data_IF_196575367457
#
_entry.id   IF_196575367457
#
_cell.length_a   1.000
_cell.length_b   1.000
_cell.length_c   1.000
_cell.angle_alpha   90.00
_cell.angle_beta   90.00
_cell.angle_gamma   90.00
#
_symmetry.space_group_name_H-M   'P 1'
#
loop_
_entity.id
_entity.type
_entity.pdbx_description
1 polymer ?
#
# COMPACT_ATOMS: atom_id res chain seq x y z
N UNK A 1 -4.10 5.37 5.37
CA UNK A 1 -2.70 4.74 6.09
C UNK A 1 -2.17 5.23 7.26
N UNK A 2 -1.53 4.24 7.40
CA UNK A 2 -0.69 3.81 9.03
C UNK A 2 -0.46 4.84 9.53
N UNK A 3 -0.34 5.37 10.95
CA UNK A 3 0.40 6.42 11.35
C UNK A 3 0.73 5.83 12.88
N UNK A 4 2.30 6.45 12.80
CA UNK A 4 3.43 5.82 14.15
C UNK A 4 3.88 7.01 14.43
N UNK A 5 3.87 7.25 15.86
CA UNK A 5 4.15 9.00 16.62
C UNK A 5 4.12 10.09 15.77
N UNK A 6 2.71 10.58 15.28
CA UNK A 6 2.34 11.27 14.42
C UNK A 6 2.85 11.58 12.74
N UNK A 7 3.78 10.54 12.31
CA UNK A 7 4.09 10.64 11.21
C UNK A 7 3.40 9.48 10.70
N UNK A 8 2.86 9.87 9.20
CA UNK A 8 2.16 9.29 8.22
C UNK A 8 2.93 8.34 7.95
N UNK A 9 2.92 7.40 7.85
CA UNK A 9 3.38 6.09 6.79
C UNK A 9 3.36 6.64 5.03
N UNK A 10 4.46 6.38 4.82
CA UNK A 10 4.61 6.90 3.06
C UNK A 10 4.88 5.44 2.09
N UNK A 11 5.34 4.60 2.68
CA UNK A 11 5.75 3.66 2.12
C UNK A 11 6.18 2.33 3.50
N UNK A 12 5.73 1.30 2.97
CA UNK A 12 5.97 -0.17 3.82
C UNK A 12 6.48 -1.30 2.88
N UNK A 13 7.33 -1.90 3.25
CA UNK A 13 7.99 -3.18 2.85
C UNK A 13 7.88 -4.64 3.56
N UNK A 14 7.13 -5.81 3.53
CA UNK A 14 6.93 -6.70 4.15
C UNK A 14 7.73 -8.29 3.56
N UNK A 15 8.80 -8.69 4.73
CA UNK A 15 9.85 -9.89 3.55
C UNK A 15 8.51 -11.18 4.41
N UNK A 16 9.51 -11.99 3.59
CA UNK A 16 8.68 -13.63 3.82
C UNK A 16 8.81 -13.83 5.68
N UNK A 17 9.65 -13.54 6.36
CA UNK A 17 9.41 -13.48 8.01
C UNK A 17 8.58 -12.68 8.81
N UNK A 18 7.75 -12.33 7.79
CA UNK A 18 6.76 -11.29 8.58
C UNK A 18 7.65 -9.59 9.30
N UNK A 19 8.99 -9.90 8.74
CA UNK A 19 9.48 -8.39 9.37
C UNK A 19 9.47 -7.46 8.28
N UNK A 20 9.65 -5.94 8.87
CA UNK A 20 9.85 -5.22 7.21
C UNK A 20 10.43 -3.83 7.29
N UNK A 21 10.03 -3.16 6.85
CA UNK A 21 10.70 -1.35 6.87
C UNK A 21 9.36 -0.82 6.58
N UNK A 22 9.57 0.68 6.82
CA UNK A 22 8.59 1.55 6.69
C UNK A 22 9.22 3.19 6.62
N UNK A 23 9.11 3.77 5.69
CA UNK A 23 9.34 5.14 5.54
C UNK A 23 7.61 5.70 6.24
N UNK A 24 8.23 7.23 6.79
CA UNK A 24 7.30 8.35 7.38
C UNK A 24 7.76 9.42 7.63
N UNK A 25 6.57 10.31 7.47
CA UNK A 25 6.65 11.78 7.66
C UNK A 25 5.69 12.10 8.28
N UNK A 26 5.98 13.63 8.75
CA UNK A 26 5.78 14.61 10.01
C UNK A 26 6.04 15.31 9.34
N UNK A 27 5.26 15.82 8.38
CA UNK A 27 5.88 17.84 8.14
C UNK A 27 6.16 19.06 8.98
N UNK A 28 5.92 18.99 10.41
CA UNK A 28 6.00 19.42 11.25
C UNK A 28 7.05 19.04 12.20
N UNK A 29 7.97 18.25 12.14
CA UNK A 29 8.51 17.58 13.23
C UNK A 29 9.99 18.46 12.93
N UNK A 30 10.99 17.99 14.06
CA UNK A 30 12.54 18.70 13.92
C UNK A 30 13.09 17.96 12.68
N UNK A 31 12.67 16.47 13.28
CA UNK A 31 13.23 15.38 11.48
C UNK A 31 11.51 14.98 11.29
N UNK A 32 11.69 15.57 9.93
CA UNK A 32 10.12 15.34 9.30
C UNK A 32 9.94 13.88 8.56
N UNK A 33 11.55 13.13 8.84
CA UNK A 33 11.42 12.01 8.02
C UNK A 33 11.99 10.90 9.05
N UNK A 34 11.36 9.60 8.69
CA UNK A 34 11.75 8.62 9.85
C UNK A 34 11.67 7.07 9.10
N UNK A 35 12.41 6.05 8.87
CA UNK A 35 12.65 4.84 8.15
C UNK A 35 12.73 3.70 9.73
N UNK A 36 11.33 3.14 9.89
CA UNK A 36 11.36 2.02 11.03
C UNK A 36 11.80 0.70 10.21
N UNK A 37 11.88 -0.28 11.31
CA UNK A 37 11.86 -1.66 11.15
C UNK A 37 10.36 -2.18 11.85
N UNK A 38 9.50 -2.75 10.77
CA UNK A 38 8.16 -2.73 11.18
C UNK A 38 7.69 -4.44 11.01
N UNK A 39 7.10 -4.79 11.91
CA UNK A 39 6.55 -6.38 11.82
C UNK A 39 4.73 -6.40 12.19
N UNK A 40 4.50 -7.48 11.74
CA UNK A 40 2.74 -7.50 12.23
C UNK A 40 2.53 -8.08 13.18
N UNK A 41 1.89 -8.18 14.38
CA UNK A 41 1.78 -8.69 15.44
C UNK A 41 0.67 -9.75 14.93
N UNK A 42 0.08 -10.56 16.44
CA UNK A 42 -0.88 -11.88 16.29
C UNK A 42 -2.37 -11.30 16.10
N UNK A 43 -2.42 -9.64 15.79
CA UNK A 43 -3.63 -9.95 15.34
C UNK A 43 -3.68 -8.70 14.22
N UNK A 44 -2.55 -8.88 13.16
CA UNK A 44 -2.10 -8.38 12.30
C UNK A 44 -1.96 -6.95 12.21
N UNK A 45 -1.90 -6.54 13.13
CA UNK A 45 -1.84 -4.44 13.61
C UNK A 45 -0.03 -4.50 13.58
N UNK A 46 0.27 -3.69 12.50
CA UNK A 46 1.65 -3.15 12.08
C UNK A 46 2.10 -2.61 13.29
N UNK A 47 3.33 -3.10 13.60
CA UNK A 47 3.99 -2.54 14.81
C UNK A 47 5.43 -1.79 14.51
N UNK A 48 5.94 -0.71 14.72
CA UNK A 48 7.32 -0.04 14.36
C UNK A 48 8.45 -0.02 15.48
N UNK A 49 9.72 -0.36 15.10
CA UNK A 49 10.76 0.14 15.78
C UNK A 49 12.03 0.40 15.50
N UNK A 50 12.83 0.34 16.15
CA UNK A 50 14.83 0.86 15.66
C UNK A 50 13.85 2.24 14.87
N UNK A 51 13.85 3.56 14.85
CA UNK A 51 14.06 4.17 13.75
C UNK A 51 15.24 5.15 13.69
N UNK A 52 15.87 5.26 12.32
CA UNK A 52 16.21 6.18 11.75
C UNK A 52 15.39 7.85 11.59
N UNK A 53 16.18 9.04 11.95
CA UNK A 53 15.71 9.85 11.75
C UNK A 53 16.71 10.96 10.87
N UNK A 54 15.50 11.72 10.29
CA UNK A 54 16.20 12.34 8.80
C UNK A 54 15.59 13.83 8.70
N UNK A 55 16.37 14.73 8.15
CA UNK A 55 15.46 16.12 7.51
C UNK A 55 15.72 15.95 5.50
N UNK A 56 15.92 15.02 5.26
CA UNK A 56 16.34 14.97 4.02
C UNK A 56 15.79 13.80 3.17
N UNK A 57 14.45 13.86 2.59
CA UNK A 57 13.86 12.60 2.05
C UNK A 57 14.35 11.41 1.21
N UNK A 58 15.04 12.28 0.23
CA UNK A 58 16.23 11.77 -1.11
C UNK A 58 17.08 10.53 0.02
N UNK A 59 17.85 11.36 1.04
CA UNK A 59 18.15 9.78 1.90
C UNK A 59 17.86 9.19 2.84
N UNK A 60 16.71 9.60 3.22
CA UNK A 60 15.42 8.54 3.71
C UNK A 60 15.26 7.77 3.26
N UNK A 61 15.09 7.64 1.93
CA UNK A 61 14.31 7.07 0.93
C UNK A 61 15.62 5.74 0.18
N UNK A 62 16.82 6.26 0.31
CA UNK A 62 17.81 5.72 0.01
C UNK A 62 18.41 4.66 1.28
N UNK A 63 18.12 5.25 2.95
CA UNK A 63 18.35 4.65 4.29
C UNK A 63 17.03 3.20 3.83
N UNK A 64 15.98 3.56 3.80
CA UNK A 64 14.84 2.57 3.78
C UNK A 64 15.75 1.00 2.69
N UNK A 65 15.97 1.89 1.58
CA UNK A 65 16.29 0.89 0.39
C UNK A 65 17.40 -0.02 1.04
N UNK A 66 18.02 0.51 1.41
CA UNK A 66 19.46 -0.24 2.08
C UNK A 66 19.46 -1.10 3.24
N UNK A 67 18.30 -0.51 3.99
CA UNK A 67 17.66 -1.52 5.50
C UNK A 67 17.06 -2.73 5.11
N UNK A 68 16.17 -2.53 3.84
CA UNK A 68 15.47 -3.70 3.16
C UNK A 68 16.66 -4.52 2.07
N UNK A 69 17.33 -4.09 1.72
CA UNK A 69 18.47 -5.09 0.73
C UNK A 69 19.58 -5.64 1.88
N UNK A 70 20.02 -5.00 2.79
CA UNK A 70 21.14 -5.41 4.31
C UNK A 70 20.19 -6.54 4.66
N UNK A 71 18.89 -6.26 5.22
CA UNK A 71 18.08 -7.51 5.68
C UNK A 71 18.13 -8.74 4.79
N UNK A 72 17.21 -8.46 3.42
CA UNK A 72 17.15 -9.32 2.38
C UNK A 72 18.61 -10.36 2.31
N UNK A 73 19.25 -9.51 2.20
CA UNK A 73 21.26 -10.29 1.99
C UNK A 73 21.47 -11.38 3.48
N UNK A 74 20.96 -10.63 4.39
CA UNK A 74 21.89 -11.32 6.14
C UNK A 74 20.60 -12.49 6.45
N UNK A 75 19.19 -12.39 5.94
CA UNK A 75 18.19 -13.35 6.03
C UNK A 75 18.10 -14.19 5.60
N UNK A 76 18.36 -14.38 4.02
CA UNK A 76 17.72 -14.63 2.82
C UNK A 76 16.02 -14.79 2.57
N UNK A 77 15.40 -13.80 2.79
CA UNK A 77 14.39 -13.43 2.37
C UNK A 77 13.69 -12.46 1.22
N UNK A 78 12.80 -12.80 0.60
CA UNK A 78 12.08 -12.23 -0.46
C UNK A 78 11.44 -10.97 -0.07
N UNK A 79 10.67 -10.29 -0.63
CA UNK A 79 9.57 -9.34 -0.19
C UNK A 79 8.24 -9.65 -0.95
N UNK A 80 7.46 -10.13 0.02
CA UNK A 80 5.92 -10.58 -0.24
C UNK A 80 5.08 -9.25 -0.05
N UNK A 81 5.68 -8.11 -0.07
CA UNK A 81 4.49 -7.24 -0.14
C UNK A 81 5.04 -5.28 0.18
N UNK A 82 4.59 -4.92 -0.91
CA UNK A 82 5.28 -3.55 -1.41
C UNK A 82 3.53 -2.49 -0.71
N UNK A 83 3.62 -1.26 0.35
CA UNK A 83 2.50 -0.68 0.70
C UNK A 83 2.38 0.62 -0.06
N UNK A 84 1.99 1.45 -0.74
CA UNK A 84 2.32 2.53 -0.86
C UNK A 84 0.92 3.35 -0.98
N UNK A 85 0.42 4.60 -0.70
CA UNK A 85 -0.92 4.99 -1.16
C UNK A 85 -0.96 5.13 -2.43
N UNK A 86 -2.07 4.54 -2.84
CA UNK A 86 -2.41 4.83 -4.28
C UNK A 86 -2.13 3.77 -5.34
N UNK A 87 -1.12 2.70 -4.43
CA UNK A 87 -0.72 1.47 -4.78
C UNK A 87 -1.67 0.93 -5.76
N UNK A 88 -2.79 0.17 -5.23
CA UNK A 88 -3.10 -0.70 -5.55
C UNK A 88 -4.60 -0.58 -5.97
N UNK A 89 -4.55 -0.10 -7.11
CA UNK A 89 -5.67 0.52 -8.10
C UNK A 89 -6.89 -0.54 -8.37
N UNK A 90 -8.26 0.08 -8.07
CA UNK A 90 -8.99 -1.34 -8.57
C UNK A 90 -10.26 -0.20 -8.86
N UNK A 91 -11.11 -0.61 -10.33
CA UNK A 91 -11.97 0.15 -10.90
C UNK A 91 -13.18 -0.55 -10.64
N UNK A 92 -14.72 0.08 -9.85
CA UNK A 92 -15.78 -0.10 -10.00
C UNK A 92 -16.53 -0.23 -11.34
N UNK A 93 -16.79 -1.47 -11.98
CA UNK A 93 -17.08 -1.34 -13.19
C UNK A 93 -18.66 -1.23 -13.73
N UNK A 94 -19.42 -1.77 -12.91
CA UNK A 94 -20.73 -1.86 -12.64
C UNK A 94 -21.75 -0.88 -12.00
N UNK A 95 -21.59 -0.21 -11.26
CA UNK A 95 -21.86 0.73 -10.40
C UNK A 95 -21.14 1.52 -9.82
N UNK A 96 -21.79 3.01 -9.35
CA UNK A 96 -20.60 3.97 -9.00
C UNK A 96 -20.15 3.47 -7.35
N UNK A 97 -19.16 3.81 -6.34
CA UNK A 97 -18.55 4.10 -5.56
C UNK A 97 -19.67 4.59 -4.23
N UNK A 98 -20.72 3.69 -3.48
CA UNK A 98 -21.07 4.14 -2.32
C UNK A 98 -20.98 3.24 -1.05
N UNK A 99 -21.66 3.71 -0.47
CA UNK A 99 -21.65 3.06 1.20
C UNK A 99 -21.85 1.36 0.91
N UNK A 100 -21.24 0.63 1.49
CA UNK A 100 -21.61 -0.84 1.55
C UNK A 100 -20.84 -1.41 -0.39
N UNK A 101 -20.10 -0.45 -0.92
CA UNK A 101 -20.53 -1.03 -2.39
C UNK A 101 -18.48 -1.57 -2.54
N UNK A 102 -17.87 -1.20 -1.90
CA UNK A 102 -16.47 -1.56 -1.71
C UNK A 102 -16.12 -2.50 -0.17
N UNK A 103 -14.73 -3.55 -0.95
CA UNK A 103 -14.41 -4.04 0.36
C UNK A 103 -14.24 -3.34 1.53
N UNK A 104 -14.14 -3.13 3.28
CA UNK A 104 -13.35 -2.92 3.93
C UNK A 104 -12.58 -3.90 4.64
N UNK A 105 -11.92 -4.70 4.47
CA UNK A 105 -10.61 -6.10 5.01
C UNK A 105 -9.98 -5.06 6.74
N UNK A 106 -10.11 -6.01 7.94
CA UNK A 106 -8.91 -5.09 8.59
C UNK A 106 -7.82 -4.74 8.13
N UNK A 107 -7.89 -3.47 9.03
CA UNK A 107 -6.40 -2.86 8.51
C UNK A 107 -5.69 -2.35 7.15
N UNK A 108 -6.91 -2.96 6.39
CA UNK A 108 -6.70 -2.37 4.31
C UNK A 108 -8.00 -1.55 3.85
N UNK A 109 -8.68 -0.13 4.90
CA UNK A 109 -9.65 0.40 4.38
C UNK A 109 -9.16 0.97 3.06
N UNK A 110 -9.70 1.57 2.38
CA UNK A 110 -9.22 2.31 0.89
C UNK A 110 -8.55 3.38 1.37
N UNK A 111 -7.59 3.80 0.98
CA UNK A 111 -7.28 5.09 0.88
C UNK A 111 -7.67 6.34 -0.10
N UNK A 112 -7.87 5.99 -1.28
CA UNK A 112 -8.63 6.98 -2.23
C UNK A 112 -9.71 6.22 -2.60
N UNK A 113 -11.17 7.28 -2.60
CA UNK A 113 -12.27 6.85 -3.65
C UNK A 113 -12.68 8.02 -4.69
N UNK A 114 -13.19 7.62 -5.65
CA UNK A 114 -13.14 8.57 -6.48
C UNK A 114 -14.48 8.34 -7.73
N UNK A 115 -15.84 8.54 -7.17
CA UNK A 115 -16.69 8.35 -8.57
C UNK A 115 -16.36 9.43 -9.50
N UNK A 116 -16.74 8.91 -11.12
CA UNK A 116 -17.04 9.77 -11.61
C UNK A 116 -18.33 9.77 -12.45
N UNK A 117 -18.54 11.29 -12.62
CA UNK A 117 -19.90 11.52 -13.20
C UNK A 117 -20.77 10.75 -14.02
N UNK A 118 -20.09 10.16 -14.84
CA UNK A 118 -20.76 9.10 -15.51
C UNK A 118 -19.66 7.81 -15.82
N UNK A 119 -19.80 6.57 -16.19
CA UNK A 119 -19.77 5.25 -16.73
C UNK A 119 -18.28 5.85 -17.52
N UNK A 120 -17.39 6.05 -17.76
CA UNK A 120 -16.09 6.52 -19.13
C UNK A 120 -15.01 5.22 -19.03
N UNK A 121 -14.63 5.50 -20.19
CA UNK A 121 -13.13 4.94 -20.72
C UNK A 121 -12.24 4.58 -19.53
N UNK A 122 -11.80 3.60 -19.37
CA UNK A 122 -9.99 3.90 -18.58
C UNK A 122 -9.19 2.56 -19.08
N UNK A 123 -7.89 2.84 -18.85
CA UNK A 123 -7.21 1.80 -19.15
C UNK A 123 -6.72 2.14 -20.51
N UNK A 124 -6.50 3.16 -21.27
CA UNK A 124 -6.68 3.10 -22.79
C UNK A 124 -7.87 2.73 -23.67
N UNK A 125 -9.34 2.45 -22.75
CA UNK A 125 -10.60 2.47 -23.49
C UNK A 125 -10.64 1.07 -23.28
N UNK A 126 -9.59 0.33 -22.44
CA UNK A 126 -10.12 -1.49 -22.18
C UNK A 126 -11.50 -1.70 -21.71
N UNK A 127 -12.02 -0.54 -20.99
CA UNK A 127 -13.01 -0.91 -20.75
C UNK A 127 -13.89 0.57 -19.83
N UNK A 128 -14.99 0.31 -19.23
CA UNK A 128 -15.66 1.23 -18.97
C UNK A 128 -15.79 1.05 -17.34
N UNK A 129 -15.81 1.97 -16.42
CA UNK A 129 -15.87 2.04 -14.64
C UNK A 129 -16.20 3.21 -14.77
N UNK A 130 -17.29 3.56 -13.48
CA UNK A 130 -17.84 4.39 -12.96
C UNK A 130 -17.01 5.06 -11.70
N UNK A 131 -16.12 4.43 -11.46
CA UNK A 131 -15.02 5.49 -10.52
C UNK A 131 -13.92 4.10 -9.56
N UNK A 132 -13.21 4.55 -9.40
CA UNK A 132 -12.16 3.77 -8.86
C UNK A 132 -11.98 4.00 -7.16
N UNK A 133 -10.78 2.95 -6.46
CA UNK A 133 -10.83 3.04 -5.43
C UNK A 133 -9.44 3.10 -5.28
N UNK A 134 -8.43 2.92 -4.54
CA UNK A 134 -6.94 2.43 -3.99
C UNK A 134 -7.02 1.82 -2.61
N UNK A 135 -5.81 1.29 -2.70
CA UNK A 135 -6.09 0.62 -1.26
C UNK A 135 -4.26 0.51 -1.28
N UNK A 136 -3.89 0.62 -0.06
CA UNK A 136 -2.36 0.36 0.28
C UNK A 136 -1.68 -0.95 0.18
N UNK A 137 -2.67 -1.73 0.70
CA UNK A 137 -2.12 -3.63 0.41
C UNK A 137 -3.29 -3.75 -0.59
N UNK A 138 -3.16 -5.07 -1.55
CA UNK A 138 -3.33 -5.67 -2.69
C UNK A 138 -5.05 -6.55 -1.91
N UNK A 139 -6.35 -5.90 -2.38
CA UNK A 139 -7.35 -6.93 -2.60
C UNK A 139 -7.26 -8.18 -2.81
N UNK A 140 -7.34 -9.63 -1.87
CA UNK A 140 -7.42 -11.06 -2.52
C UNK A 140 -8.15 -11.02 -4.02
N UNK A 141 -8.42 -11.75 -4.79
CA UNK A 141 -9.44 -11.77 -5.82
C UNK A 141 -10.63 -12.03 -5.36
N UNK A 142 -10.62 -12.88 -4.16
CA UNK A 142 -12.77 -13.08 -3.53
C UNK A 142 -12.98 -11.50 -2.73
N UNK A 143 -12.25 -10.79 -2.62
CA UNK A 143 -12.66 -9.59 -2.00
C UNK A 143 -12.91 -8.36 -3.56
N UNK A 144 -12.12 -8.99 -4.63
CA UNK A 144 -12.16 -7.82 -6.00
C UNK A 144 -13.22 -8.44 -6.17
N UNK A 145 -13.55 -9.89 -6.77
CA UNK A 145 -14.97 -10.11 -7.49
C UNK A 145 -16.26 -10.07 -7.02
N UNK A 146 -16.06 -9.81 -5.29
CA UNK A 146 -17.49 -10.15 -4.14
C UNK A 146 -17.93 -8.51 -4.49
N UNK A 147 -17.18 -7.62 -5.12
CA UNK A 147 -17.66 -6.34 -5.18
C UNK A 147 -17.52 -5.62 -6.61
N UNK A 148 -17.19 -6.78 -7.58
CA UNK A 148 -17.14 -5.95 -9.00
C UNK A 148 -16.04 -5.35 -9.15
N UNK A 149 -15.27 -5.49 -8.45
CA UNK A 149 -13.45 -4.76 -8.63
C UNK A 149 -12.72 -5.49 -9.62
N UNK A 150 -12.59 -4.15 -10.64
CA UNK A 150 -11.50 -5.09 -11.49
C UNK A 150 -10.14 -4.21 -11.16
N UNK A 151 -9.31 -4.94 -11.26
CA UNK A 151 -7.67 -4.35 -10.73
C UNK A 151 -7.50 -3.52 -11.90
N UNK A 152 -6.69 -2.39 -12.03
CA UNK A 152 -5.51 -1.73 -12.74
C UNK A 152 -4.38 -2.70 -13.36
N UNK A 153 -4.20 -2.56 -14.84
CA UNK A 153 -2.96 -3.05 -15.61
C UNK A 153 -1.57 -3.84 -14.74
N UNK A 154 -1.23 -2.58 -13.91
CA UNK A 154 -0.09 -2.57 -13.28
C UNK A 154 -0.29 -3.63 -12.31
N UNK A 155 -1.50 -3.65 -11.58
CA UNK A 155 -1.53 -5.02 -10.43
C UNK A 155 -1.87 -6.25 -10.87
N UNK A 156 -2.11 -6.38 -12.58
CA UNK A 156 -2.66 -7.97 -12.83
C UNK A 156 -1.18 -8.02 -13.12
N UNK A 157 0.27 -7.41 -13.70
CA UNK A 157 1.33 -7.60 -13.38
C UNK A 157 2.12 -7.97 -12.19
N UNK A 158 1.96 -7.01 -11.54
CA UNK A 158 2.33 -7.15 -10.45
C UNK A 158 2.06 -8.82 -9.30
N UNK A 159 0.66 -9.36 -9.61
CA UNK A 159 0.59 -10.54 -9.20
C UNK A 159 0.94 -11.55 -10.35
N UNK A 160 1.30 -11.11 -11.14
CA UNK A 160 1.74 -12.41 -12.05
C UNK A 160 3.15 -12.60 -11.82
N UNK A 161 3.75 -11.72 -11.32
CA UNK A 161 5.26 -11.60 -11.12
C UNK A 161 5.63 -12.65 -9.09
N UNK A 162 4.14 -12.49 -8.64
CA UNK A 162 4.58 -13.42 -7.47
C UNK A 162 3.99 -14.76 -8.07
N UNK A 163 3.89 -15.43 -9.11
CA UNK A 163 3.53 -16.52 -9.00
C UNK A 163 4.40 -17.40 -9.80
#
# INVERSE_FOLDING_TARGET
>A
MDKNQGYSILKAVMLENGRGFALGHHPTAPSPYVTWACYDDKNGQRQYEWGHYGNDLAAMEQDFSDRVKDYQRLYYVGIVQTEAPGLYKYYSTQRPVDIGTFPKPPHNAPDEIVNYDRRIPVEGGAFLAWGHLTYTRPLTEKEASDYELRPASVISELSRKKR
#
